data_IF_225359149193
#
_entry.id   IF_225359149193
#
_cell.length_a   1.000
_cell.length_b   1.000
_cell.length_c   1.000
_cell.angle_alpha   90.00
_cell.angle_beta   90.00
_cell.angle_gamma   90.00
#
_symmetry.space_group_name_H-M   'P 1'
#
loop_
_entity.id
_entity.type
_entity.pdbx_description
1 polymer ?
#
# COMPACT_ATOMS: atom_id res chain seq x y z
N UNK A 1 -11.08 73.97 32.42
CA UNK A 1 -11.94 72.88 33.68
C UNK A 1 -13.21 72.85 32.33
N UNK A 2 -13.63 71.17 31.82
CA UNK A 2 -14.90 71.07 31.40
C UNK A 2 -15.28 69.62 31.92
N UNK A 3 -16.69 69.95 32.13
CA UNK A 3 -17.35 68.60 32.45
C UNK A 3 -18.49 69.44 32.01
N UNK A 4 -19.57 68.71 31.69
CA UNK A 4 -19.93 66.77 30.92
C UNK A 4 -21.28 66.67 30.51
N UNK A 5 -20.97 66.12 29.02
CA UNK A 5 -22.10 65.34 28.22
C UNK A 5 -22.34 64.14 28.74
N UNK A 6 -23.31 63.81 29.07
CA UNK A 6 -24.30 62.12 29.40
C UNK A 6 -24.67 62.13 27.94
N UNK A 7 -24.83 61.28 26.83
CA UNK A 7 -25.94 60.46 26.00
C UNK A 7 -25.13 59.59 25.57
N UNK A 8 -26.35 58.94 25.96
CA UNK A 8 -27.04 57.64 25.28
C UNK A 8 -26.70 56.95 24.07
N UNK A 9 -24.96 56.07 23.96
CA UNK A 9 -24.97 55.56 22.54
C UNK A 9 -25.40 53.76 22.31
N UNK A 10 -26.77 53.72 22.06
CA UNK A 10 -27.21 52.48 21.61
C UNK A 10 -26.03 51.49 21.34
N UNK A 11 -25.64 50.22 21.65
CA UNK A 11 -25.71 48.82 21.12
C UNK A 11 -25.63 48.78 19.52
N UNK A 12 -24.32 49.01 19.13
CA UNK A 12 -24.43 48.72 18.07
C UNK A 12 -23.50 46.77 17.81
N UNK A 13 -24.46 46.40 17.90
CA UNK A 13 -24.39 44.69 17.51
C UNK A 13 -23.21 44.69 16.74
N UNK A 14 -21.49 44.56 16.93
CA UNK A 14 -20.40 44.36 15.30
C UNK A 14 -21.32 42.58 14.83
N UNK A 15 -22.22 42.69 14.14
CA UNK A 15 -22.21 40.95 13.68
C UNK A 15 -21.21 41.03 12.80
N UNK A 16 -20.23 40.43 13.06
CA UNK A 16 -18.95 39.65 12.44
C UNK A 16 -19.62 39.55 11.29
N UNK A 17 -18.81 39.75 10.22
CA UNK A 17 -18.93 39.44 8.63
C UNK A 17 -17.80 38.36 8.82
N UNK A 18 -18.68 37.21 8.45
CA UNK A 18 -18.72 35.67 8.27
C UNK A 18 -18.01 35.82 7.09
N UNK A 19 -16.64 36.59 6.64
CA UNK A 19 -16.05 36.19 5.43
C UNK A 19 -15.75 34.89 5.14
N UNK A 20 -16.43 34.24 4.85
CA UNK A 20 -16.22 32.65 4.05
C UNK A 20 -15.01 32.98 3.23
N UNK A 21 -13.86 33.76 3.55
CA UNK A 21 -12.54 33.41 3.03
C UNK A 21 -11.92 32.37 3.73
N UNK A 22 -11.56 31.06 3.02
CA UNK A 22 -10.17 30.49 3.75
C UNK A 22 -8.77 30.99 3.66
N UNK A 23 -8.63 31.15 5.15
CA UNK A 23 -7.61 31.76 5.50
C UNK A 23 -6.38 30.75 4.70
N UNK A 24 -6.00 31.19 3.99
CA UNK A 24 -4.66 30.38 2.78
C UNK A 24 -3.54 30.16 3.91
N UNK A 25 -3.02 30.85 4.78
CA UNK A 25 -2.27 30.67 5.80
C UNK A 25 -2.60 29.82 6.90
N UNK A 26 -4.32 29.30 7.17
CA UNK A 26 -4.65 28.68 8.22
C UNK A 26 -4.22 26.95 7.14
N UNK A 27 -4.73 27.20 5.91
CA UNK A 27 -4.64 26.52 5.19
C UNK A 27 -3.45 25.67 4.99
N UNK A 28 -2.56 26.25 5.20
CA UNK A 28 -1.11 26.26 4.81
C UNK A 28 -0.87 25.33 5.77
N UNK A 29 -1.25 25.99 6.94
CA UNK A 29 -0.74 24.76 8.38
C UNK A 29 -1.45 23.53 8.79
N UNK A 30 -2.77 23.53 8.05
CA UNK A 30 -3.48 22.59 8.26
C UNK A 30 -2.82 21.03 7.22
N UNK A 31 -2.16 21.94 5.52
CA UNK A 31 -1.58 21.05 4.37
C UNK A 31 -0.02 20.50 5.56
N UNK A 32 0.19 21.35 5.90
CA UNK A 32 1.68 21.06 6.56
C UNK A 32 1.54 20.16 7.27
N UNK A 33 0.28 19.78 8.63
CA UNK A 33 0.09 19.05 9.53
C UNK A 33 0.13 17.91 8.98
N UNK A 34 -0.67 17.57 7.62
CA UNK A 34 -1.04 16.62 7.22
C UNK A 34 -0.04 16.15 6.16
N UNK A 35 0.77 16.66 5.64
CA UNK A 35 2.34 16.35 4.98
C UNK A 35 3.13 15.29 5.84
N UNK A 36 3.42 16.04 6.95
CA UNK A 36 4.00 15.64 8.46
C UNK A 36 3.37 13.87 8.97
N UNK A 37 2.33 14.15 8.52
CA UNK A 37 1.46 12.60 9.63
C UNK A 37 1.79 11.78 8.66
N UNK A 38 1.87 11.93 6.93
CA UNK A 38 1.98 11.11 6.11
C UNK A 38 3.65 10.56 6.09
N UNK A 39 4.31 11.00 6.48
CA UNK A 39 5.79 10.32 6.45
C UNK A 39 5.65 9.13 7.63
N UNK A 40 6.89 8.38 7.18
CA UNK A 40 7.14 7.31 8.12
C UNK A 40 7.58 7.45 9.26
N UNK A 41 7.29 6.95 10.19
CA UNK A 41 7.55 6.85 11.78
C UNK A 41 8.98 7.16 11.83
N UNK A 42 10.01 6.29 11.44
CA UNK A 42 11.47 6.66 11.06
C UNK A 42 12.17 7.94 10.96
N UNK A 43 11.52 8.73 9.90
CA UNK A 43 11.57 9.62 9.12
C UNK A 43 11.62 10.48 10.43
N UNK A 44 9.89 10.61 10.59
CA UNK A 44 9.47 12.39 11.69
C UNK A 44 10.49 12.01 12.49
N UNK A 45 10.93 10.59 13.41
CA UNK A 45 11.24 10.83 14.09
C UNK A 45 12.93 11.26 14.32
N UNK A 46 13.43 11.37 13.08
CA UNK A 46 14.97 12.07 12.98
C UNK A 46 14.60 13.97 13.33
N UNK A 47 13.65 14.34 13.32
CA UNK A 47 12.94 15.82 13.90
C UNK A 47 13.20 15.86 15.51
N UNK A 48 12.73 14.59 16.16
CA UNK A 48 12.87 14.58 17.51
C UNK A 48 14.68 14.21 18.18
N UNK A 49 15.41 14.12 16.72
CA UNK A 49 16.63 13.72 17.07
C UNK A 49 17.57 15.03 16.72
N UNK A 50 16.79 16.19 16.31
CA UNK A 50 17.43 17.27 15.91
C UNK A 50 18.58 17.83 16.58
N UNK A 51 18.72 17.94 17.86
CA UNK A 51 19.12 18.73 18.96
C UNK A 51 20.56 17.89 18.80
N UNK A 52 20.88 16.47 19.10
CA UNK A 52 21.69 15.84 18.74
C UNK A 52 22.29 15.51 17.04
N UNK A 53 21.60 15.87 16.20
CA UNK A 53 22.25 15.70 14.93
C UNK A 53 22.75 17.11 13.96
N UNK A 54 22.07 18.14 14.42
CA UNK A 54 22.27 19.14 14.32
C UNK A 54 23.90 20.01 14.42
N UNK A 55 24.48 19.77 15.40
CA UNK A 55 26.09 20.06 15.56
C UNK A 55 26.52 18.70 14.52
N UNK A 56 26.11 17.96 14.43
CA UNK A 56 26.81 16.78 13.41
C UNK A 56 26.86 16.89 12.19
N UNK A 57 25.77 17.74 11.70
CA UNK A 57 25.41 18.04 10.37
C UNK A 57 25.88 19.25 9.28
N UNK A 58 26.50 20.10 10.80
CA UNK A 58 26.99 21.55 10.42
C UNK A 58 28.86 20.96 10.45
N UNK A 59 28.89 19.34 10.46
CA UNK A 59 30.87 19.14 10.14
C UNK A 59 30.77 18.39 8.71
N UNK A 60 31.73 18.34 8.49
CA UNK A 60 32.45 17.57 7.52
C UNK A 60 31.43 16.68 6.52
N UNK A 61 31.39 16.65 5.48
CA UNK A 61 31.05 15.38 4.94
C UNK A 61 30.97 14.17 5.15
N UNK A 62 32.66 14.58 5.45
CA UNK A 62 33.26 12.64 5.75
C UNK A 62 33.62 12.23 7.31
N UNK A 63 32.85 13.50 8.13
CA UNK A 63 33.23 13.22 9.68
C UNK A 63 31.25 13.25 9.80
N UNK A 64 30.57 12.96 9.29
CA UNK A 64 29.16 12.87 9.04
C UNK A 64 29.11 11.91 9.10
N UNK A 65 29.75 10.76 7.78
CA UNK A 65 29.87 9.21 7.36
C UNK A 65 30.34 8.84 8.31
N UNK A 66 31.33 8.58 9.02
CA UNK A 66 32.48 8.50 9.99
C UNK A 66 31.52 8.40 11.71
N UNK A 67 30.56 9.08 11.61
CA UNK A 67 29.23 9.39 12.73
C UNK A 67 28.44 8.32 12.38
N UNK A 68 28.05 8.23 10.98
CA UNK A 68 26.84 7.32 10.96
C UNK A 68 27.15 6.04 11.09
N UNK A 69 28.48 5.76 10.76
CA UNK A 69 28.63 4.23 10.48
C UNK A 69 29.07 3.86 12.02
N UNK A 70 29.39 4.66 13.03
CA UNK A 70 29.73 4.56 14.48
C UNK A 70 28.19 4.40 15.12
N UNK A 71 27.07 4.57 14.86
CA UNK A 71 25.75 4.79 15.25
C UNK A 71 25.37 3.22 14.78
N UNK A 72 25.48 3.12 13.30
CA UNK A 72 25.10 1.69 12.41
C UNK A 72 25.78 0.86 13.24
N UNK A 73 26.96 0.70 13.82
CA UNK A 73 27.87 -0.17 14.55
C UNK A 73 26.61 -0.64 16.24
N UNK A 74 26.86 0.66 16.61
CA UNK A 74 26.35 0.35 18.02
C UNK A 74 24.32 -0.13 18.07
N UNK A 75 23.56 0.11 16.31
CA UNK A 75 22.49 -0.87 16.28
C UNK A 75 22.95 -1.85 16.22
N UNK A 76 24.15 -2.46 15.99
CA UNK A 76 24.06 -3.96 15.52
C UNK A 76 24.54 -4.58 16.76
N UNK A 77 25.19 -3.96 17.47
CA UNK A 77 25.66 -4.47 19.12
C UNK A 77 23.74 -4.78 20.08
N UNK A 78 23.50 -3.61 19.37
CA UNK A 78 21.84 -3.35 20.58
C UNK A 78 20.90 -4.89 19.49
N UNK A 79 21.17 -4.87 18.45
CA UNK A 79 20.36 -5.87 17.96
C UNK A 79 21.18 -7.66 18.40
N UNK A 80 22.38 -7.54 18.34
CA UNK A 80 22.92 -9.03 19.09
C UNK A 80 22.90 -8.82 20.77
N UNK A 81 22.20 -7.55 21.14
CA UNK A 81 21.78 -7.60 22.67
C UNK A 81 20.31 -7.79 23.05
N UNK A 82 19.85 -8.41 21.87
CA UNK A 82 18.63 -8.36 22.13
C UNK A 82 17.58 -7.13 22.41
N UNK A 83 17.95 -5.89 22.06
CA UNK A 83 17.43 -4.76 22.07
C UNK A 83 16.47 -4.17 20.94
N UNK A 84 15.86 -4.29 20.14
CA UNK A 84 15.59 -3.80 18.66
C UNK A 84 15.07 -2.53 19.02
N UNK A 85 14.18 -2.08 20.15
CA UNK A 85 13.69 -0.59 20.18
C UNK A 85 15.08 0.57 20.69
N UNK A 86 16.12 0.03 21.31
CA UNK A 86 17.03 0.94 21.13
C UNK A 86 18.10 1.08 20.00
N UNK A 87 18.40 -0.37 19.10
CA UNK A 87 19.06 -0.28 18.22
C UNK A 87 18.21 0.63 17.01
N UNK A 88 16.73 0.34 16.85
CA UNK A 88 16.05 1.35 15.91
C UNK A 88 16.23 2.73 16.18
N UNK A 89 16.47 3.32 17.21
CA UNK A 89 17.39 4.84 17.78
C UNK A 89 18.48 5.12 16.76
N UNK A 90 19.30 3.88 17.05
CA UNK A 90 20.72 4.21 16.72
C UNK A 90 20.70 4.43 15.11
N UNK A 91 20.31 3.85 14.34
CA UNK A 91 19.24 3.60 12.64
C UNK A 91 18.72 4.28 12.35
N UNK A 92 18.10 5.14 13.07
CA UNK A 92 17.12 6.17 12.75
C UNK A 92 18.40 7.59 13.02
N UNK A 93 19.13 7.67 13.89
CA UNK A 93 20.25 8.81 14.14
C UNK A 93 21.34 8.59 12.72
N UNK A 94 21.66 7.45 12.50
CA UNK A 94 22.62 7.05 10.91
C UNK A 94 21.91 7.58 10.13
N UNK A 95 20.15 7.40 9.77
CA UNK A 95 20.10 7.89 8.78
C UNK A 95 19.52 9.34 8.71
N UNK A 96 19.14 9.91 9.73
CA UNK A 96 19.02 11.58 10.07
C UNK A 96 20.51 12.49 9.83
N UNK A 97 21.04 11.70 9.89
CA UNK A 97 22.50 12.24 9.71
C UNK A 97 22.14 13.05 8.15
N UNK A 98 22.06 12.11 6.83
CA UNK A 98 21.65 12.30 5.31
C UNK A 98 20.36 12.57 5.54
N UNK A 99 19.42 12.49 5.75
CA UNK A 99 17.71 12.56 5.25
C UNK A 99 17.34 12.98 6.60
N UNK A 100 16.41 14.09 6.58
CA UNK A 100 15.87 14.76 7.99
C UNK A 100 14.74 15.40 7.96
N UNK A 101 14.13 15.59 8.67
CA UNK A 101 13.05 16.56 8.65
C UNK A 101 13.70 17.99 9.22
N UNK A 102 13.38 19.24 8.39
CA UNK A 102 14.10 20.51 8.82
C UNK A 102 12.61 21.10 9.08
N UNK A 103 12.25 21.78 10.48
CA UNK A 103 11.55 23.06 10.98
C UNK A 103 11.86 24.45 10.99
N UNK A 104 11.81 24.89 9.74
CA UNK A 104 11.63 26.33 9.79
C UNK A 104 10.17 27.35 9.67
N UNK A 105 10.11 27.77 11.10
CA UNK A 105 9.24 28.68 11.43
C UNK A 105 7.81 27.35 11.75
N UNK A 106 7.09 27.61 11.13
CA UNK A 106 6.06 26.84 11.18
C UNK A 106 6.14 25.92 9.94
N UNK A 107 6.57 25.62 8.92
CA UNK A 107 7.16 24.63 8.07
C UNK A 107 8.16 23.68 8.54
N UNK A 108 7.38 22.39 7.80
CA UNK A 108 8.33 21.23 8.03
C UNK A 108 8.79 20.85 6.56
N UNK A 109 10.20 21.18 6.20
CA UNK A 109 10.62 20.18 4.97
C UNK A 109 11.35 19.14 5.35
N UNK A 110 11.70 18.20 3.87
CA UNK A 110 12.40 16.77 4.25
C UNK A 110 13.82 17.39 3.15
N UNK A 111 14.61 17.44 3.74
CA UNK A 111 16.08 17.28 3.36
C UNK A 111 16.73 15.50 2.90
N UNK A 112 16.93 15.45 1.78
CA UNK A 112 17.66 14.23 1.67
C UNK A 112 19.19 14.62 0.70
N UNK A 113 20.23 14.67 1.20
CA UNK A 113 21.18 15.06 0.68
C UNK A 113 21.51 13.95 -0.38
N UNK A 114 21.25 12.87 -0.44
CA UNK A 114 21.67 11.87 -1.01
C UNK A 114 20.75 11.77 -2.85
N UNK A 115 19.84 12.23 -2.20
CA UNK A 115 19.09 12.42 -3.77
C UNK A 115 19.85 13.47 -4.78
N UNK A 116 19.97 14.52 -4.61
CA UNK A 116 20.13 15.27 -5.50
C UNK A 116 21.37 14.71 -6.03
N UNK A 117 22.33 13.99 -5.15
CA UNK A 117 23.55 12.83 -5.79
C UNK A 117 23.09 12.23 -6.80
N UNK A 118 22.37 11.42 -6.57
CA UNK A 118 21.55 10.52 -7.27
C UNK A 118 20.75 11.30 -8.55
N UNK A 119 20.37 12.25 -8.61
CA UNK A 119 19.51 12.92 -9.53
C UNK A 119 20.97 13.41 -10.66
N UNK A 120 21.98 14.03 -9.95
CA UNK A 120 22.65 14.20 -10.69
C UNK A 120 23.29 13.21 -11.45
N UNK A 121 23.56 12.35 -11.11
CA UNK A 121 24.01 10.43 -11.74
C UNK A 121 23.12 10.09 -12.84
N UNK A 122 21.80 10.26 -12.45
CA UNK A 122 21.20 9.99 -13.60
C UNK A 122 20.70 11.08 -14.76
N UNK A 123 20.88 12.32 -14.89
CA UNK A 123 21.53 13.10 -15.97
C UNK A 123 22.72 13.34 -16.65
N UNK A 124 23.73 12.83 -16.08
CA UNK A 124 25.04 12.71 -15.92
C UNK A 124 25.11 11.53 -17.35
N UNK A 125 24.33 10.04 -17.28
CA UNK A 125 24.08 9.10 -17.53
C UNK A 125 24.98 7.77 -17.32
N UNK A 126 25.66 7.12 -18.43
CA UNK A 126 26.79 6.25 -17.93
C UNK A 126 28.21 6.81 -18.44
N UNK A 127 28.26 7.97 -18.51
CA UNK A 127 29.41 8.83 -18.25
C UNK A 127 30.62 7.77 -17.38
N UNK A 128 31.73 7.42 -17.34
CA UNK A 128 32.48 6.26 -17.21
C UNK A 128 33.25 7.20 -15.60
N UNK A 129 32.71 8.16 -15.46
CA UNK A 129 33.49 8.71 -13.82
C UNK A 129 33.05 8.38 -12.93
N UNK A 130 32.53 7.05 -12.50
CA UNK A 130 32.58 5.67 -11.37
C UNK A 130 33.94 5.89 -10.75
N UNK A 131 35.36 6.45 -11.23
CA UNK A 131 36.02 7.48 -10.74
C UNK A 131 36.02 8.22 -9.82
N UNK A 132 35.58 9.09 -9.63
CA UNK A 132 35.45 10.66 -9.42
C UNK A 132 34.64 10.25 -7.84
N UNK A 133 35.94 11.36 -7.09
CA UNK A 133 35.63 10.89 -5.06
C UNK A 133 34.41 11.18 -4.90
N UNK A 134 33.75 12.16 -5.21
CA UNK A 134 32.53 12.29 -4.95
C UNK A 134 31.32 11.84 -4.98
N UNK A 135 31.56 10.85 -6.45
CA UNK A 135 30.41 10.05 -6.94
C UNK A 135 30.75 8.40 -5.99
N UNK A 136 32.40 7.86 -5.55
CA UNK A 136 32.23 6.82 -4.71
C UNK A 136 31.54 7.49 -3.12
N UNK A 137 32.04 8.88 -2.59
CA UNK A 137 31.41 8.92 -1.16
C UNK A 137 30.09 9.29 -1.26
N UNK A 138 29.01 9.28 -2.36
CA UNK A 138 27.72 9.43 -2.12
C UNK A 138 27.33 7.57 -2.51
N UNK A 139 27.84 7.38 -2.90
CA UNK A 139 27.74 5.72 -3.31
C UNK A 139 27.73 4.98 -1.90
N UNK A 140 28.70 5.23 -1.08
CA UNK A 140 28.65 4.64 0.12
C UNK A 140 27.58 5.18 1.18
N UNK A 141 27.71 6.74 0.92
CA UNK A 141 26.15 6.71 2.03
C UNK A 141 24.86 6.10 1.60
N UNK A 142 24.85 5.93 0.21
CA UNK A 142 23.81 5.37 -0.26
C UNK A 142 23.54 4.01 -0.02
N UNK A 143 24.73 2.97 0.20
CA UNK A 143 25.28 2.21 0.67
C UNK A 143 24.94 2.20 2.33
N UNK A 144 25.20 3.11 3.38
CA UNK A 144 25.15 3.16 4.48
C UNK A 144 23.36 3.29 4.83
N UNK A 145 22.59 4.18 4.01
CA UNK A 145 21.46 5.12 4.01
C UNK A 145 20.48 3.54 3.87
N UNK A 146 20.44 2.58 2.76
CA UNK A 146 20.02 1.57 2.57
C UNK A 146 20.07 0.26 2.90
N UNK A 147 21.23 0.41 3.83
CA UNK A 147 21.67 -0.78 5.09
C UNK A 147 20.81 -0.01 6.21
N UNK A 148 21.12 1.16 6.64
CA UNK A 148 20.01 1.80 8.14
C UNK A 148 18.40 1.30 8.02
N UNK A 149 17.92 1.57 6.37
CA UNK A 149 16.73 1.88 5.89
C UNK A 149 16.31 0.18 6.22
N UNK A 150 17.25 -1.09 5.79
CA UNK A 150 16.75 -2.50 6.11
C UNK A 150 17.46 -2.59 7.35
N UNK A 151 17.96 -2.30 8.16
CA UNK A 151 18.06 -2.53 9.83
C UNK A 151 16.56 -2.10 10.47
N UNK A 152 16.65 -0.77 9.85
CA UNK A 152 15.17 -0.47 10.99
C UNK A 152 13.53 -0.97 10.44
N UNK A 153 14.00 -1.48 9.07
CA UNK A 153 12.84 -2.56 8.93
C UNK A 153 12.83 -3.83 9.95
N UNK A 154 13.77 -4.02 10.00
CA UNK A 154 13.88 -5.42 10.72
C UNK A 154 14.13 -5.33 12.39
N UNK A 155 14.32 -4.48 13.05
CA UNK A 155 14.09 -3.91 14.05
C UNK A 155 11.84 -3.48 14.00
N UNK A 156 11.75 -2.53 13.25
CA UNK A 156 10.14 -2.54 13.26
C UNK A 156 9.70 -4.25 13.21
N UNK A 157 10.10 -5.23 12.38
CA UNK A 157 9.61 -6.54 12.58
C UNK A 157 9.87 -7.25 13.98
N UNK A 158 10.57 -7.40 14.24
CA UNK A 158 11.28 -7.29 15.27
C UNK A 158 10.58 -7.13 17.15
N UNK A 159 10.08 -6.16 17.20
CA UNK A 159 9.21 -5.54 18.09
C UNK A 159 7.72 -6.36 18.53
N UNK A 160 7.75 -6.35 19.92
CA UNK A 160 6.64 -7.01 20.30
C UNK A 160 5.08 -6.98 19.75
N UNK A 161 5.30 -5.12 19.14
CA UNK A 161 3.88 -5.45 18.14
C UNK A 161 4.63 -4.76 17.04
N UNK A 162 4.80 -6.10 16.31
CA UNK A 162 5.46 -5.33 14.66
C UNK A 162 4.78 -4.25 13.77
N UNK A 163 5.09 -3.28 13.36
CA UNK A 163 4.95 -2.20 13.18
C UNK A 163 5.40 -2.43 11.52
N UNK A 164 4.93 -3.23 11.02
CA UNK A 164 4.66 -3.98 9.51
C UNK A 164 4.53 -2.87 8.46
N UNK A 165 3.69 -1.98 8.40
CA UNK A 165 3.76 -0.95 7.67
C UNK A 165 5.02 -0.04 7.71
N UNK A 166 5.73 0.67 8.56
CA UNK A 166 6.74 0.93 8.89
C UNK A 166 7.82 0.27 8.28
N UNK A 167 7.78 -1.04 8.56
CA UNK A 167 8.83 -2.11 7.58
C UNK A 167 8.72 -1.95 6.12
N UNK A 168 7.49 -2.19 5.74
CA UNK A 168 7.18 -1.94 4.12
C UNK A 168 7.44 -0.38 3.79
N UNK A 169 7.47 0.58 4.54
CA UNK A 169 7.84 1.97 3.88
C UNK A 169 9.08 2.09 4.07
N UNK A 170 9.97 1.52 5.08
CA UNK A 170 11.43 1.83 4.88
C UNK A 170 12.28 0.86 4.05
N UNK A 171 11.49 -0.36 3.65
CA UNK A 171 12.25 -1.28 2.41
C UNK A 171 11.90 -1.00 1.10
N UNK A 172 10.72 -0.14 0.85
CA UNK A 172 10.46 0.83 -0.04
C UNK A 172 11.40 1.84 -0.30
N UNK A 173 11.45 2.45 0.48
CA UNK A 173 12.54 3.75 0.68
C UNK A 173 13.91 3.15 0.08
N UNK A 174 14.44 2.15 0.74
CA UNK A 174 15.52 1.02 0.89
C UNK A 174 15.97 0.65 -0.56
N UNK A 175 14.85 0.44 -1.36
CA UNK A 175 14.63 -0.10 -2.96
C UNK A 175 14.80 1.05 -3.76
N UNK A 176 14.15 2.05 -3.26
CA UNK A 176 14.35 3.43 -4.10
C UNK A 176 15.83 4.01 -4.65
N UNK A 177 16.50 3.39 -3.01
CA UNK A 177 17.92 3.66 -3.40
C UNK A 177 18.73 2.71 -3.89
N UNK A 178 18.59 1.18 -3.88
CA UNK A 178 19.01 0.57 -4.64
C UNK A 178 17.99 -0.81 -4.77
N UNK A 179 17.77 -0.83 -6.44
CA UNK A 179 16.10 -1.31 -6.57
C UNK A 179 16.31 -2.94 -6.70
N UNK A 180 17.56 -3.65 -6.88
CA UNK A 180 17.91 -5.01 -6.70
C UNK A 180 18.95 -5.06 -5.37
N UNK A 181 18.27 -4.60 -4.39
CA UNK A 181 18.63 -4.95 -3.07
C UNK A 181 18.06 -6.36 -2.16
N UNK A 182 18.47 -7.68 -2.41
CA UNK A 182 18.46 -8.79 -2.18
C UNK A 182 17.93 -8.51 -0.21
N UNK A 183 18.53 -8.17 0.36
CA UNK A 183 18.02 -8.09 1.91
C UNK A 183 16.77 -7.22 1.96
N UNK A 184 16.82 -5.90 1.48
CA UNK A 184 15.59 -4.98 0.98
C UNK A 184 14.47 -5.51 1.08
N UNK A 185 14.64 -6.35 -0.55
CA UNK A 185 12.85 -7.08 -0.89
C UNK A 185 13.04 -8.49 -0.23
N UNK A 186 14.00 -8.63 0.47
CA UNK A 186 13.38 -10.17 1.46
C UNK A 186 12.95 -9.70 3.22
N UNK A 187 13.18 -8.57 3.37
CA UNK A 187 12.37 -7.79 4.42
C UNK A 187 11.28 -7.02 4.12
N UNK A 188 11.15 -6.95 2.56
CA UNK A 188 9.95 -6.29 2.30
C UNK A 188 8.75 -7.70 2.25
N UNK A 189 8.94 -8.78 2.25
CA UNK A 189 8.25 -9.17 1.41
C UNK A 189 7.80 -10.40 2.98
N UNK A 190 8.37 -10.13 4.23
CA UNK A 190 8.70 -10.57 5.52
C UNK A 190 7.33 -9.40 6.01
N UNK A 191 7.27 -8.55 5.70
CA UNK A 191 6.32 -7.40 6.01
C UNK A 191 5.17 -7.87 5.84
N UNK A 192 4.92 -7.57 4.48
CA UNK A 192 3.95 -7.70 3.41
C UNK A 192 3.34 -9.44 3.98
N UNK A 193 3.61 -10.36 3.83
CA UNK A 193 3.34 -11.57 4.27
C UNK A 193 2.99 -12.03 5.88
N UNK A 194 3.32 -10.93 7.28
CA UNK A 194 2.40 -10.06 8.02
C UNK A 194 1.30 -9.25 7.96
N UNK A 195 1.05 -8.65 7.05
CA UNK A 195 -0.08 -7.89 6.26
C UNK A 195 -1.06 -8.33 5.79
N UNK A 196 -0.81 -10.15 5.24
CA UNK A 196 -1.38 -11.23 5.01
C UNK A 196 -1.53 -10.50 3.05
N UNK A 197 -0.46 -9.71 2.50
CA UNK A 197 -0.55 -9.36 1.62
C UNK A 197 0.61 -10.11 1.35
N UNK A 198 0.14 -11.72 0.33
CA UNK A 198 0.93 -12.62 -0.18
C UNK A 198 0.91 -12.37 -1.40
N UNK A 199 0.52 -11.92 -2.10
CA UNK A 199 1.10 -11.81 -3.83
C UNK A 199 1.97 -11.08 -3.81
N UNK A 200 2.40 -9.75 -2.95
CA UNK A 200 2.88 -9.23 -2.94
C UNK A 200 4.45 -9.83 -2.31
N UNK A 201 4.23 -10.47 -1.18
CA UNK A 201 5.28 -11.04 -0.73
C UNK A 201 5.92 -12.12 -2.12
N UNK A 202 5.32 -12.73 -2.45
CA UNK A 202 5.88 -13.46 -3.12
C UNK A 202 6.39 -12.87 -4.57
N UNK A 203 5.98 -11.92 -5.32
CA UNK A 203 6.90 -11.43 -5.74
C UNK A 203 8.24 -10.95 -5.49
N UNK A 204 8.11 -10.02 -4.09
CA UNK A 204 9.42 -9.50 -3.62
C UNK A 204 10.62 -10.83 -3.08
N UNK A 205 10.05 -11.93 -2.68
CA UNK A 205 10.51 -13.47 -2.52
C UNK A 205 11.46 -13.82 -3.86
N UNK A 206 10.65 -13.77 -4.73
CA UNK A 206 10.86 -14.35 -5.90
C UNK A 206 12.57 -12.97 -7.06
N UNK A 207 12.02 -11.76 -6.31
CA UNK A 207 12.77 -10.94 -6.80
C UNK A 207 14.17 -10.83 -6.31
N UNK A 208 13.97 -11.15 -4.65
CA UNK A 208 14.98 -11.42 -3.91
C UNK A 208 15.80 -12.63 -4.44
N UNK A 209 15.39 -13.52 -4.45
CA UNK A 209 16.05 -14.58 -5.42
C UNK A 209 16.62 -14.45 -6.54
N UNK A 210 15.93 -13.79 -7.11
CA UNK A 210 16.55 -13.80 -8.53
C UNK A 210 17.83 -12.50 -8.54
N UNK A 211 17.94 -11.46 -7.65
CA UNK A 211 18.53 -10.58 -7.73
C UNK A 211 20.23 -11.20 -6.68
N UNK A 212 20.02 -12.20 -5.99
CA UNK A 212 20.82 -12.96 -5.34
C UNK A 212 21.28 -14.36 -5.96
N UNK A 213 20.93 -14.38 -7.47
CA UNK A 213 21.35 -15.47 -8.51
C UNK A 213 23.19 -16.05 -8.32
N UNK A 214 24.19 -15.09 -8.42
CA UNK A 214 25.46 -15.21 -8.14
C UNK A 214 25.92 -15.44 -6.43
N UNK A 215 24.99 -15.30 -5.38
CA UNK A 215 25.59 -15.11 -4.26
C UNK A 215 25.81 -16.00 -3.71
N UNK A 216 26.20 -16.45 -2.26
CA UNK A 216 26.50 -17.36 -1.47
C UNK A 216 25.44 -18.76 -1.66
N UNK A 217 25.77 -20.01 -1.98
CA UNK A 217 24.81 -20.90 -2.19
C UNK A 217 23.72 -21.42 -0.92
N UNK A 218 24.53 -20.88 0.62
CA UNK A 218 23.64 -20.58 1.94
C UNK A 218 22.37 -19.32 1.92
N UNK A 219 22.86 -18.49 1.09
CA UNK A 219 22.03 -17.47 1.04
C UNK A 219 20.58 -17.60 0.05
N UNK A 220 21.54 -18.33 -1.10
CA UNK A 220 20.33 -18.68 -2.44
C UNK A 220 19.64 -19.80 -1.66
N UNK A 221 19.89 -20.58 -0.82
CA UNK A 221 19.06 -21.53 -0.55
C UNK A 221 17.77 -21.16 0.78
N UNK A 222 18.15 -20.04 1.64
CA UNK A 222 17.30 -19.22 2.22
C UNK A 222 16.30 -19.20 1.80
N UNK A 223 16.54 -18.18 0.43
CA UNK A 223 15.45 -17.35 -0.13
C UNK A 223 14.58 -18.43 -0.74
N UNK A 224 15.02 -19.43 -1.18
CA UNK A 224 14.41 -20.16 -2.18
C UNK A 224 13.29 -20.93 -1.18
N UNK A 225 13.67 -21.27 0.09
CA UNK A 225 13.22 -21.87 1.03
C UNK A 225 11.74 -20.85 1.53
N UNK A 226 12.39 -19.88 1.44
CA UNK A 226 11.63 -18.76 2.36
C UNK A 226 10.82 -17.83 0.95
N UNK A 227 10.67 -18.00 -0.18
CA UNK A 227 9.82 -18.07 -1.54
C UNK A 227 8.97 -19.45 -1.38
N UNK A 228 9.18 -20.40 -1.26
CA UNK A 228 8.83 -21.36 -1.60
C UNK A 228 7.48 -21.96 -0.09
N UNK A 229 7.68 -21.42 0.83
CA UNK A 229 6.96 -21.10 2.34
C UNK A 229 5.89 -19.74 2.13
N UNK A 230 6.27 -18.78 1.43
CA UNK A 230 4.97 -18.14 0.93
C UNK A 230 4.13 -17.96 -0.18
N UNK A 231 5.06 -18.75 -0.70
CA UNK A 231 3.62 -19.52 -2.18
C UNK A 231 2.98 -20.42 -1.58
N UNK A 232 3.09 -21.23 -0.66
CA UNK A 232 2.71 -22.40 0.19
C UNK A 232 1.37 -21.80 1.14
N UNK A 233 1.43 -20.31 1.43
CA UNK A 233 1.18 -19.38 2.52
C UNK A 233 -0.34 -19.04 1.72
N UNK A 234 0.60 -18.33 0.62
CA UNK A 234 -0.65 -17.52 -0.95
C UNK A 234 -1.53 -18.57 -1.04
N UNK A 235 -1.18 -19.76 -1.24
CA UNK A 235 -2.27 -21.05 -1.49
C UNK A 235 -2.97 -21.17 -0.72
N UNK A 236 -2.78 -21.28 0.79
CA UNK A 236 -4.07 -21.64 1.66
C UNK A 236 -4.73 -20.30 1.88
N UNK A 237 -4.33 -19.21 1.79
CA UNK A 237 -5.50 -17.68 1.80
C UNK A 237 -5.90 -17.52 0.54
N UNK A 238 -5.77 -17.89 -0.49
CA UNK A 238 -6.54 -17.76 -2.14
C UNK A 238 -7.34 -18.63 -1.52
N UNK A 239 -8.87 -17.96 -2.21
CA UNK A 239 -10.07 -18.19 -2.18
C UNK A 239 -10.52 -19.45 -3.41
N UNK A 240 -9.60 -19.16 -4.28
CA UNK A 240 -9.87 -20.23 -5.38
C UNK A 240 -9.51 -21.64 -5.14
N UNK A 241 -8.39 -21.63 -4.36
CA UNK A 241 -7.55 -22.76 -3.56
C UNK A 241 -8.66 -23.58 -2.98
N UNK A 242 -9.13 -22.67 -1.99
CA UNK A 242 -10.39 -22.92 -1.03
C UNK A 242 -11.51 -23.93 -1.62
N UNK A 243 -11.79 -23.75 -2.84
CA UNK A 243 -13.07 -23.84 -3.92
C UNK A 243 -12.69 -25.04 -4.21
N UNK A 244 -11.11 -24.82 -5.06
CA UNK A 244 -10.71 -26.30 -6.15
C UNK A 244 -10.57 -27.61 -5.31
N UNK A 245 -9.57 -26.74 -3.84
CA UNK A 245 -9.50 -28.29 -3.25
C UNK A 245 -7.46 -28.42 -3.52
N UNK A 246 -7.05 -28.70 -2.58
CA UNK A 246 -5.76 -29.32 -3.18
C UNK A 246 -5.33 -30.50 -3.98
N UNK A 247 -4.41 -30.36 -4.68
CA UNK A 247 -4.45 -31.09 -5.92
C UNK A 247 -4.61 -32.98 -5.17
N UNK A 248 -4.55 -33.39 -4.21
CA UNK A 248 -4.75 -34.39 -3.67
C UNK A 248 -6.23 -34.81 -3.27
N UNK A 249 -7.16 -33.44 -3.63
CA UNK A 249 -8.47 -33.81 -3.67
C UNK A 249 -9.22 -33.00 -4.21
N UNK A 250 -8.41 -32.74 -5.68
CA UNK A 250 -8.43 -32.18 -6.81
C UNK A 250 -9.07 -32.94 -7.97
N UNK A 251 -9.15 -33.99 -7.89
CA UNK A 251 -8.99 -35.64 -8.92
C UNK A 251 -10.72 -35.74 -8.19
N UNK A 252 -11.15 -35.75 -7.00
CA UNK A 252 -12.17 -36.06 -6.69
C UNK A 252 -13.45 -34.92 -6.71
N UNK A 253 -12.76 -34.03 -6.88
CA UNK A 253 -13.42 -32.52 -6.98
C UNK A 253 -13.72 -32.27 -8.20
N UNK A 254 -13.34 -32.48 -9.24
CA UNK A 254 -12.83 -32.08 -10.58
C UNK A 254 -14.49 -33.10 -11.27
N UNK A 255 -14.51 -34.42 -10.61
CA UNK A 255 -15.72 -35.02 -10.40
C UNK A 255 -17.27 -34.08 -10.52
N UNK A 256 -17.19 -33.52 -9.41
CA UNK A 256 -18.22 -32.65 -8.79
C UNK A 256 -18.33 -31.31 -9.37
N UNK A 257 -17.48 -30.45 -10.00
CA UNK A 257 -17.53 -29.41 -10.83
C UNK A 257 -18.01 -29.56 -11.84
N UNK A 258 -17.54 -31.07 -12.64
CA UNK A 258 -17.96 -31.69 -14.25
C UNK A 258 -19.85 -31.73 -13.57
N UNK A 259 -20.13 -32.26 -12.49
CA UNK A 259 -21.52 -32.93 -12.31
C UNK A 259 -21.86 -31.33 -12.35
N UNK A 260 -22.05 -30.77 -11.54
CA UNK A 260 -22.29 -29.34 -10.93
C UNK A 260 -22.33 -28.43 -12.23
N UNK A 261 -21.36 -28.18 -13.33
CA UNK A 261 -21.97 -27.51 -14.45
C UNK A 261 -22.63 -28.34 -15.77
N UNK A 262 -23.04 -29.88 -15.08
CA UNK A 262 -23.54 -30.79 -16.24
C UNK A 262 -24.98 -30.31 -15.55
N UNK A 263 -25.16 -30.54 -14.22
CA UNK A 263 -26.71 -30.07 -13.60
C UNK A 263 -27.20 -28.71 -14.10
N UNK A 264 -26.53 -27.58 -13.78
CA UNK A 264 -26.91 -26.15 -14.13
C UNK A 264 -26.83 -26.02 -16.07
N UNK A 265 -26.47 -26.77 -16.73
CA UNK A 265 -26.62 -26.88 -17.94
C UNK A 265 -27.92 -27.96 -18.50
N UNK A 266 -28.36 -28.77 -17.68
CA UNK A 266 -29.40 -29.48 -17.35
C UNK A 266 -30.48 -28.69 -17.28
N UNK A 267 -30.52 -27.95 -15.88
CA UNK A 267 -31.37 -26.68 -15.70
C UNK A 267 -31.67 -25.58 -16.55
N UNK A 268 -30.35 -25.41 -17.26
CA UNK A 268 -30.54 -24.12 -18.27
C UNK A 268 -31.23 -24.63 -19.67
N UNK A 269 -31.35 -26.26 -19.92
CA UNK A 269 -31.89 -26.63 -21.13
C UNK A 269 -33.63 -26.89 -20.98
N UNK A 270 -33.44 -27.49 -19.54
CA UNK A 270 -35.41 -27.67 -18.92
C UNK A 270 -35.72 -25.63 -18.79
N UNK A 271 -35.12 -24.69 -18.67
CA UNK A 271 -35.85 -23.50 -18.70
C UNK A 271 -35.98 -22.87 -19.73
N UNK A 272 -34.70 -23.13 -20.96
CA UNK A 272 -35.25 -22.90 -22.34
C UNK A 272 -36.31 -23.86 -22.67
N UNK A 273 -36.56 -25.03 -22.64
CA UNK A 273 -37.68 -26.30 -23.14
C UNK A 273 -39.19 -25.40 -22.59
N UNK A 274 -39.06 -25.21 -21.20
CA UNK A 274 -40.40 -25.01 -20.40
C UNK A 274 -40.46 -23.16 -21.29
N UNK A 275 -39.72 -22.35 -21.02
CA UNK A 275 -40.05 -21.07 -21.98
C UNK A 275 -40.20 -21.40 -23.50
N UNK A 276 -40.52 -22.58 -23.98
CA UNK A 276 -40.93 -22.76 -25.55
C UNK A 276 -41.97 -23.60 -25.28
N UNK A 277 -42.24 -24.13 -24.47
CA UNK A 277 -43.16 -24.64 -24.34
C UNK A 277 -44.34 -23.72 -24.30
N UNK A 278 -44.28 -23.17 -23.22
CA UNK A 278 -44.96 -22.00 -22.74
C UNK A 278 -44.85 -21.04 -23.55
N UNK A 279 -44.56 -21.13 -24.99
CA UNK A 279 -44.65 -20.56 -26.20
C UNK A 279 -45.78 -20.68 -26.74
N UNK A 280 -46.00 -21.93 -27.28
CA UNK A 280 -46.82 -23.17 -28.43
C UNK A 280 -48.17 -23.10 -27.44
N UNK A 281 -48.20 -22.83 -26.38
CA UNK A 281 -49.77 -22.20 -25.21
C UNK A 281 -50.21 -21.45 -25.68
N UNK A 282 -49.71 -20.33 -26.22
CA UNK A 282 -50.40 -19.07 -25.79
C UNK A 282 -50.57 -18.78 -27.61
N UNK A 283 -50.72 -19.49 -28.40
CA UNK A 283 -50.56 -19.49 -29.88
C UNK A 283 -52.02 -20.24 -30.12
N UNK A 284 -53.28 -20.97 -29.03
CA UNK A 284 -54.02 -21.59 -29.54
C UNK A 284 -55.33 -21.06 -28.63
N UNK A 285 -55.28 -19.99 -28.09
CA UNK A 285 -56.46 -19.57 -27.06
C UNK A 285 -56.83 -18.16 -27.67
N UNK A 286 -57.16 -17.62 -28.68
CA UNK A 286 -56.56 -16.19 -29.28
C UNK A 286 -57.62 -16.01 -30.55
N UNK A 287 -58.77 -16.55 -31.49
CA UNK A 287 -58.97 -16.61 -32.36
C UNK A 287 -60.46 -16.64 -31.94
N UNK A 288 -61.47 -16.57 -31.35
CA UNK A 288 -63.32 -16.37 -31.71
C UNK A 288 -63.99 -15.63 -31.12
N UNK A 289 -63.64 -14.53 -31.80
CA UNK A 289 -64.76 -13.07 -31.37
C UNK A 289 -64.29 -12.15 -32.86
N UNK A 290 -64.82 -12.60 -33.77
CA UNK A 290 -65.34 -11.86 -34.80
C UNK A 290 -65.62 -12.24 -36.05
N UNK A 291 -66.76 -12.09 -36.68
CA UNK A 291 -67.35 -12.57 -37.86
C UNK A 291 -67.67 -13.80 -37.71
N UNK A 292 -69.10 -14.02 -37.61
CA UNK A 292 -69.95 -13.96 -38.53
C UNK A 292 -71.43 -12.93 -38.03
N UNK A 293 -71.90 -12.17 -38.59
CA UNK A 293 -73.34 -11.56 -39.07
C UNK A 293 -73.80 -11.85 -40.20
N UNK A 294 -74.75 -11.77 -40.38
CA UNK A 294 -75.65 -12.26 -41.69
C UNK A 294 -75.96 -13.54 -41.80
N UNK A 295 -77.26 -14.27 -41.61
CA UNK A 295 -77.68 -14.58 -42.43
C UNK A 295 -79.34 -14.41 -41.99
N UNK A 296 -80.65 -14.13 -42.07
CA UNK A 296 -81.68 -14.55 -42.63
C UNK A 296 -82.81 -14.99 -41.59
N UNK A 297 -83.25 -14.37 -41.36
CA UNK A 297 -85.43 -14.75 -41.38
C UNK A 297 -85.80 -15.75 -40.86
N UNK A 298 -86.89 -15.50 -40.01
CA UNK A 298 -88.38 -16.14 -40.15
C UNK A 298 -88.47 -17.42 -39.41
N UNK A 299 -89.21 -17.96 -38.36
CA UNK A 299 -90.30 -17.47 -38.03
C UNK A 299 -90.90 -18.09 -36.61
N UNK A 300 -91.79 -17.45 -36.16
CA UNK A 300 -92.75 -17.79 -35.07
C UNK A 300 -93.07 -19.45 -35.31
N UNK A 301 -93.45 -20.38 -33.89
CA UNK A 301 -94.45 -20.36 -33.39
C UNK A 301 -94.13 -21.28 -32.31
N UNK A 302 -94.29 -21.38 -31.06
CA UNK A 302 -95.57 -21.58 -30.13
C UNK A 302 -95.83 -22.83 -29.80
N UNK A 303 -96.11 -23.00 -28.13
CA UNK A 303 -96.35 -24.04 -27.25
C UNK A 303 -95.35 -25.38 -26.86
N UNK A 304 -95.46 -25.10 -26.16
CA UNK A 304 -95.89 -25.61 -24.54
C UNK A 304 -95.94 -27.32 -24.25
N UNK A 305 -96.14 -27.57 -22.99
CA UNK A 305 -96.41 -28.69 -22.53
C UNK A 305 -95.46 -30.07 -22.67
N UNK A 306 -95.29 -30.76 -21.20
CA UNK A 306 -94.90 -31.87 -21.26
C UNK A 306 -94.10 -31.87 -19.94
#
# INVERSE_FOLDING_TARGET
AGMGRGGMGMMGGDFGGGGGGVDFNELEVVMERFMWQSYPQYLQNTLFHSDKLEMLRKKTLQDRLTKAYEFKAKGDEKIEASKPREALVQFELAYGLFKYCEKKGRKISVVDDSKAARELRREQGRSDNSSDAFTRFWLQVDELVCSCLVMISHCSLLLTIPNCEQAVAATTEALEVKPDHPPALFRRSQAHAKLEQFTEAVNDSRAAFHSASGSDERVQRHLYLHMRRLVAERRKHSVWWRVVGFVEDAVARYGVLVAMFFCALVFALCAVYYLRDGAHTNEEGGDELSRDADDGWMDNSVTDEG
#
